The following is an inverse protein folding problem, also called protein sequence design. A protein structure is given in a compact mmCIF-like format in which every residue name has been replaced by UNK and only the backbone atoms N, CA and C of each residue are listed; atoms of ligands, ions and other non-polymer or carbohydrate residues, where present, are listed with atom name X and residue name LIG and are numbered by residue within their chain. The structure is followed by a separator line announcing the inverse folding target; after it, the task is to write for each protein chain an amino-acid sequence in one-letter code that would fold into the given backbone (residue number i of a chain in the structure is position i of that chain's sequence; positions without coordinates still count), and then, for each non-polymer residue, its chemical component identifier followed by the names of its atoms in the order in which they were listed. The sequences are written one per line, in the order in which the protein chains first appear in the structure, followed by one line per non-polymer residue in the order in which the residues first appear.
data_IF_259288102875
#
_entry.id   IF_259288102875
#
_cell.length_a   1.000
_cell.length_b   1.000
_cell.length_c   1.000
_cell.angle_alpha   90.00
_cell.angle_beta   90.00
_cell.angle_gamma   90.00
#
_symmetry.space_group_name_H-M   'P 1'
#
loop_
_entity.id
_entity.type
_entity.pdbx_description
1 polymer ?
#
# COMPACT_ATOMS: atom_id res chain seq x y z
N UNK A 1 67.85 -59.73 46.94
CA UNK A 1 67.78 -58.39 47.76
C UNK A 1 67.75 -57.23 46.34
N UNK A 2 66.41 -57.34 45.85
CA UNK A 2 66.32 -56.60 44.81
C UNK A 2 64.50 -55.70 45.05
N UNK A 3 64.41 -54.78 45.62
CA UNK A 3 63.57 -53.91 46.08
C UNK A 3 63.58 -52.83 44.87
N UNK A 4 62.88 -52.48 43.89
CA UNK A 4 62.96 -51.05 42.71
C UNK A 4 62.34 -51.60 41.77
N UNK A 5 60.98 -51.91 41.56
CA UNK A 5 60.22 -51.92 40.06
C UNK A 5 59.25 -52.11 40.29
N UNK A 6 58.10 -51.10 41.28
CA UNK A 6 56.53 -51.09 41.30
C UNK A 6 56.00 -49.72 41.33
N UNK A 7 56.78 -48.75 40.72
CA UNK A 7 56.19 -47.18 40.96
C UNK A 7 55.67 -46.71 39.75
N UNK A 8 56.07 -47.09 38.24
CA UNK A 8 56.01 -46.25 37.07
C UNK A 8 54.70 -46.57 36.18
N UNK A 9 53.90 -47.78 36.84
CA UNK A 9 52.50 -47.93 35.72
C UNK A 9 51.31 -47.26 36.27
N UNK A 10 51.03 -46.80 37.68
CA UNK A 10 49.69 -46.16 37.84
C UNK A 10 49.25 -44.77 37.18
N UNK A 11 50.47 -44.13 36.70
CA UNK A 11 50.29 -42.95 35.91
C UNK A 11 49.19 -42.76 34.98
N UNK A 12 49.56 -43.76 33.69
CA UNK A 12 48.62 -43.65 32.45
C UNK A 12 47.35 -43.78 32.76
N UNK A 13 46.75 -44.64 33.01
CA UNK A 13 44.99 -44.81 33.21
C UNK A 13 44.76 -43.70 33.09
N UNK A 14 44.64 -42.74 33.71
CA UNK A 14 44.25 -41.14 34.52
C UNK A 14 44.58 -40.47 33.36
N UNK A 15 45.44 -40.66 33.18
CA UNK A 15 45.89 -39.37 32.09
C UNK A 15 45.38 -39.76 30.67
N UNK A 16 45.04 -41.13 30.38
CA UNK A 16 44.02 -41.35 29.04
C UNK A 16 42.77 -40.99 29.31
N UNK A 17 42.21 -41.41 30.47
CA UNK A 17 40.70 -40.64 30.66
C UNK A 17 40.86 -39.02 30.34
N UNK A 18 41.94 -38.24 31.61
CA UNK A 18 41.41 -37.03 31.19
C UNK A 18 41.58 -35.97 30.00
N UNK A 19 42.38 -36.91 28.70
CA UNK A 19 42.71 -36.64 27.24
C UNK A 19 41.26 -36.64 26.44
N UNK A 20 40.35 -38.14 27.06
CA UNK A 20 39.14 -38.40 26.21
C UNK A 20 38.56 -37.86 26.48
N UNK A 21 38.13 -36.86 27.80
CA UNK A 21 37.40 -35.99 28.33
C UNK A 21 37.49 -34.50 28.09
N UNK A 22 38.69 -34.47 27.31
CA UNK A 22 39.08 -33.18 26.65
C UNK A 22 38.94 -33.23 25.35
N UNK A 23 39.12 -34.09 24.67
CA UNK A 23 38.63 -34.54 23.32
C UNK A 23 37.09 -34.27 22.93
N UNK A 24 36.35 -34.69 24.18
CA UNK A 24 34.97 -34.83 24.18
C UNK A 24 34.23 -33.59 24.23
N UNK A 25 34.87 -32.41 25.13
CA UNK A 25 34.68 -31.57 25.39
C UNK A 25 35.04 -30.16 24.22
N UNK A 26 36.09 -30.56 23.82
CA UNK A 26 36.97 -29.49 22.44
C UNK A 26 35.82 -30.14 21.23
N UNK A 27 34.97 -31.56 21.57
CA UNK A 27 34.16 -31.48 20.25
C UNK A 27 32.90 -31.15 20.17
N UNK A 28 32.24 -31.40 21.60
CA UNK A 28 31.08 -30.42 21.67
C UNK A 28 31.50 -29.01 21.83
N UNK A 29 32.15 -28.28 21.91
CA UNK A 29 32.61 -27.05 21.75
C UNK A 29 32.41 -26.78 20.50
N UNK A 30 33.08 -27.54 19.65
CA UNK A 30 33.19 -27.26 17.98
C UNK A 30 31.81 -27.11 17.49
N UNK A 31 30.61 -28.24 17.77
CA UNK A 31 29.65 -28.56 17.41
C UNK A 31 28.85 -26.88 17.44
N UNK A 32 28.36 -27.06 19.04
CA UNK A 32 28.23 -25.92 19.33
C UNK A 32 28.76 -24.62 18.81
N UNK A 33 29.84 -24.20 18.47
CA UNK A 33 30.10 -22.74 17.84
C UNK A 33 29.67 -23.18 16.17
N UNK A 34 30.02 -24.07 15.40
CA UNK A 34 29.08 -24.32 13.91
C UNK A 34 27.45 -24.32 13.80
N UNK A 35 26.61 -24.68 15.28
CA UNK A 35 25.38 -24.64 15.58
C UNK A 35 24.87 -22.70 15.47
N UNK A 36 25.87 -21.98 16.49
CA UNK A 36 25.56 -20.85 16.70
C UNK A 36 25.75 -20.15 15.72
N UNK A 37 27.00 -20.36 14.83
CA UNK A 37 27.51 -19.94 13.10
C UNK A 37 26.11 -19.82 12.61
N UNK A 38 25.69 -21.05 11.92
CA UNK A 38 24.41 -21.45 11.46
C UNK A 38 23.30 -20.69 11.44
N UNK A 39 22.94 -20.73 12.99
CA UNK A 39 21.50 -20.10 13.34
C UNK A 39 21.57 -18.45 13.04
N UNK A 40 23.03 -18.74 13.29
CA UNK A 40 23.78 -16.51 12.59
C UNK A 40 22.95 -15.80 11.09
N UNK A 41 23.69 -17.18 10.74
CA UNK A 41 23.43 -17.28 9.03
C UNK A 41 22.18 -17.31 8.31
N UNK A 42 21.62 -18.48 9.12
CA UNK A 42 19.98 -18.50 9.03
C UNK A 42 19.11 -17.12 9.08
N UNK A 43 19.27 -16.94 10.59
CA UNK A 43 18.47 -15.64 10.72
C UNK A 43 18.86 -14.43 9.89
N UNK A 44 20.20 -14.08 9.60
CA UNK A 44 20.67 -12.81 8.70
C UNK A 44 19.66 -12.76 7.42
N UNK A 45 20.24 -14.13 6.63
CA UNK A 45 19.76 -14.69 5.46
C UNK A 45 17.84 -14.31 5.37
N UNK A 46 17.40 -14.98 6.35
CA UNK A 46 15.80 -14.37 6.43
C UNK A 46 15.35 -13.03 6.48
N UNK A 47 15.90 -12.73 7.28
CA UNK A 47 16.02 -11.21 7.74
C UNK A 47 16.10 -10.03 6.20
N UNK A 48 17.20 -10.65 5.36
CA UNK A 48 17.28 -9.93 4.74
C UNK A 48 16.75 -10.02 2.88
N UNK A 49 15.95 -11.70 3.11
CA UNK A 49 15.15 -11.40 2.01
C UNK A 49 13.68 -11.18 2.70
N UNK A 50 13.19 -11.30 3.77
CA UNK A 50 11.86 -10.63 4.35
C UNK A 50 11.94 -9.17 3.82
N UNK A 51 13.06 -8.40 4.07
CA UNK A 51 13.16 -7.10 4.27
C UNK A 51 12.83 -6.76 2.54
N UNK A 52 13.86 -7.59 1.22
CA UNK A 52 13.87 -7.81 0.15
C UNK A 52 12.32 -7.79 -0.19
N UNK A 53 11.55 -8.73 0.10
CA UNK A 53 10.22 -8.76 -0.42
C UNK A 53 9.55 -8.28 0.31
N UNK A 54 9.29 -6.94 1.39
CA UNK A 54 9.07 -6.12 1.78
C UNK A 54 9.27 -5.05 0.69
N UNK A 55 10.03 -4.25 0.80
CA UNK A 55 10.58 -3.44 -0.32
C UNK A 55 9.70 -3.60 -1.92
N UNK A 56 10.00 -4.91 -2.40
CA UNK A 56 9.60 -5.39 -3.65
C UNK A 56 7.87 -4.95 -3.43
N UNK A 57 7.34 -5.58 -2.59
CA UNK A 57 5.79 -5.33 -2.81
C UNK A 57 5.67 -3.85 -2.32
N UNK A 58 6.39 -3.23 -1.40
CA UNK A 58 5.82 -2.09 -1.48
C UNK A 58 5.90 -0.84 -3.04
N UNK A 59 7.12 -1.40 -3.68
CA UNK A 59 7.49 -0.74 -5.00
C UNK A 59 6.58 -1.14 -5.54
N UNK A 60 5.68 -2.19 -5.99
CA UNK A 60 4.51 -2.85 -6.95
C UNK A 60 3.72 -2.22 -6.44
N UNK A 61 3.02 -1.97 -5.17
CA UNK A 61 2.06 -0.81 -4.72
C UNK A 61 1.80 0.33 -5.44
N UNK A 62 3.18 0.80 -4.91
CA UNK A 62 3.29 2.42 -5.31
C UNK A 62 3.27 2.12 -6.64
N UNK A 63 3.78 1.74 -7.13
CA UNK A 63 3.67 1.91 -8.85
C UNK A 63 2.09 1.30 -9.45
N UNK A 64 1.38 0.38 -8.90
CA UNK A 64 -0.13 0.39 -9.23
C UNK A 64 -0.88 1.36 -8.47
N UNK A 65 -1.04 2.09 -7.41
CA UNK A 65 -1.19 3.43 -7.34
C UNK A 65 -1.17 4.66 -8.08
N UNK A 66 0.03 4.70 -8.51
CA UNK A 66 0.39 5.84 -9.48
C UNK A 66 -0.32 5.95 -10.49
N UNK A 67 -0.17 4.16 -11.76
CA UNK A 67 -0.78 3.89 -12.71
C UNK A 67 -2.27 3.81 -12.35
N UNK A 68 -2.89 3.85 -10.92
CA UNK A 68 -4.32 3.91 -11.35
C UNK A 68 -4.67 5.52 -11.21
N UNK A 69 -3.91 6.07 -10.62
CA UNK A 69 -3.74 7.41 -9.98
C UNK A 69 -3.61 7.85 -11.58
N UNK A 70 -2.94 8.24 -12.38
CA UNK A 70 -2.86 8.76 -13.65
C UNK A 70 -3.42 8.27 -14.64
N UNK A 71 -4.52 7.10 -14.79
CA UNK A 71 -5.62 6.17 -15.32
C UNK A 71 -6.22 7.54 -15.21
N UNK A 72 -7.20 7.41 -13.97
CA UNK A 72 -8.13 8.16 -13.40
C UNK A 72 -8.43 9.54 -13.77
N UNK A 73 -7.16 10.32 -13.45
CA UNK A 73 -6.97 11.60 -13.99
C UNK A 73 -6.99 11.81 -15.41
N UNK A 74 -6.56 11.40 -16.08
CA UNK A 74 -6.96 11.28 -17.74
C UNK A 74 -7.76 11.47 -18.32
N UNK A 75 -8.45 10.05 -17.23
CA UNK A 75 -9.99 9.92 -18.02
C UNK A 75 -11.06 11.19 -17.18
N UNK A 76 -10.75 11.78 -16.32
CA UNK A 76 -11.33 12.90 -15.48
C UNK A 76 -10.89 13.73 -16.63
N UNK A 77 -9.68 14.46 -17.12
CA UNK A 77 -9.15 15.00 -17.76
C UNK A 77 -10.40 14.94 -19.51
N UNK A 78 -10.26 13.95 -19.68
CA UNK A 78 -11.03 13.64 -20.99
C UNK A 78 -12.31 13.94 -20.82
N UNK A 79 -13.18 13.18 -19.99
CA UNK A 79 -14.83 13.61 -19.29
C UNK A 79 -15.29 14.68 -19.24
N UNK A 80 -14.09 16.01 -18.49
CA UNK A 80 -13.95 17.12 -18.11
C UNK A 80 -14.86 17.81 -19.27
N UNK A 81 -14.02 17.86 -20.88
CA UNK A 81 -13.75 18.01 -21.60
C UNK A 81 -15.17 18.16 -22.69
N UNK A 82 -15.44 16.52 -22.53
CA UNK A 82 -17.00 16.09 -23.48
C UNK A 82 -18.07 17.09 -22.57
N UNK A 83 -17.84 16.97 -21.20
CA UNK A 83 -19.14 17.78 -20.51
C UNK A 83 -19.58 19.16 -20.66
N UNK A 84 -18.34 19.75 -20.44
CA UNK A 84 -18.14 21.26 -21.87
C UNK A 84 -18.47 21.21 -22.45
N UNK A 85 -18.85 20.63 -23.39
CA UNK A 85 -18.82 20.65 -25.00
C UNK A 85 -20.49 19.88 -24.86
N UNK A 86 -21.65 19.55 -23.70
CA UNK A 86 -22.69 18.88 -23.78
C UNK A 86 -23.91 19.70 -23.33
N UNK A 87 -24.30 19.91 -24.02
CA UNK A 87 -25.81 21.14 -23.44
C UNK A 87 -27.17 20.28 -22.76
N UNK A 88 -26.95 18.97 -23.08
CA UNK A 88 -28.13 18.00 -22.70
C UNK A 88 -27.91 17.47 -21.47
N UNK A 89 -28.57 17.34 -20.16
CA UNK A 89 -28.75 16.88 -18.86
C UNK A 89 -29.11 15.57 -18.97
N UNK A 90 -29.38 14.93 -19.89
CA UNK A 90 -29.61 13.41 -20.41
C UNK A 90 -28.42 12.74 -21.03
N UNK A 91 -27.89 13.11 -21.96
CA UNK A 91 -26.40 13.51 -22.57
C UNK A 91 -25.02 13.19 -21.56
N UNK A 92 -25.53 14.50 -20.92
CA UNK A 92 -24.49 14.05 -19.52
C UNK A 92 -24.25 12.85 -18.69
N UNK A 93 -25.97 12.49 -18.41
CA UNK A 93 -26.21 11.39 -17.23
C UNK A 93 -26.14 10.00 -18.46
N UNK A 94 -26.22 10.17 -19.51
CA UNK A 94 -25.99 8.96 -20.30
C UNK A 94 -24.41 8.31 -20.10
N UNK A 95 -23.52 9.37 -20.84
CA UNK A 95 -22.13 9.80 -20.91
C UNK A 95 -21.77 9.13 -19.54
N UNK A 96 -22.27 9.83 -18.29
CA UNK A 96 -21.13 8.93 -16.97
C UNK A 96 -21.65 7.94 -16.54
N UNK A 97 -23.04 7.61 -16.78
CA UNK A 97 -23.32 6.13 -16.80
C UNK A 97 -22.49 4.96 -17.76
N UNK A 98 -22.32 5.58 -18.88
CA UNK A 98 -21.19 4.79 -19.66
C UNK A 98 -19.86 4.93 -19.19
N UNK A 99 -19.22 5.80 -18.45
CA UNK A 99 -17.82 6.09 -17.65
C UNK A 99 -18.23 5.27 -16.57
N UNK A 100 -18.71 4.87 -15.84
CA UNK A 100 -19.24 3.86 -14.80
C UNK A 100 -19.49 2.71 -15.29
N UNK A 101 -19.47 2.62 -16.45
CA UNK A 101 -19.49 0.92 -16.73
C UNK A 101 -18.52 0.61 -17.16
N UNK A 102 -17.61 1.42 -17.92
CA UNK A 102 -16.40 1.10 -18.47
C UNK A 102 -15.12 1.49 -17.36
N UNK A 103 -15.52 2.02 -16.43
CA UNK A 103 -14.07 2.36 -15.49
C UNK A 103 -14.34 1.71 -14.09
N UNK A 104 -15.77 1.36 -13.53
CA UNK A 104 -16.01 0.67 -12.39
C UNK A 104 -15.96 1.41 -10.79
N UNK A 105 -15.56 2.73 -11.51
CA UNK A 105 -15.97 3.99 -10.65
C UNK A 105 -17.34 3.39 -9.70
N UNK A 106 -17.60 3.79 -8.48
CA UNK A 106 -18.36 4.01 -7.48
C UNK A 106 -19.31 5.20 -7.62
N UNK A 107 -18.44 6.39 -7.49
CA UNK A 107 -19.64 7.28 -7.50
C UNK A 107 -19.16 8.47 -8.70
N UNK A 108 -19.74 9.33 -9.27
CA UNK A 108 -19.58 10.77 -9.77
C UNK A 108 -19.97 11.85 -9.48
N UNK A 109 -19.30 12.96 -9.00
CA UNK A 109 -19.94 14.14 -8.00
C UNK A 109 -19.58 15.37 -9.67
N UNK A 110 -20.11 16.30 -9.30
CA UNK A 110 -19.84 17.53 -9.56
C UNK A 110 -19.52 18.48 -8.48
N UNK A 111 -18.64 18.97 -7.86
CA UNK A 111 -18.21 19.44 -6.84
C UNK A 111 -17.59 21.12 -6.78
N UNK A 112 -18.18 21.57 -6.25
CA UNK A 112 -17.78 22.83 -5.77
C UNK A 112 -16.22 22.99 -4.74
N UNK A 113 -15.38 24.29 -4.84
CA UNK A 113 -14.08 24.24 -4.41
C UNK A 113 -14.64 24.21 -2.81
N UNK A 114 -15.81 24.69 -1.95
CA UNK A 114 -16.15 24.49 -0.49
C UNK A 114 -16.48 23.13 -0.57
N UNK A 115 -16.63 21.99 -1.42
CA UNK A 115 -16.72 20.82 -1.04
C UNK A 115 -18.09 20.19 -0.66
N UNK A 116 -19.13 21.24 -1.05
CA UNK A 116 -20.79 20.91 -1.76
C UNK A 116 -20.29 20.07 -3.00
N UNK A 117 -21.41 19.10 -3.11
CA UNK A 117 -21.67 18.36 -4.17
C UNK A 117 -23.01 17.75 -4.83
N UNK A 118 -22.97 17.40 -6.16
CA UNK A 118 -24.37 17.49 -7.08
C UNK A 118 -23.73 16.02 -7.22
N UNK A 119 -24.95 14.43 -7.41
CA UNK A 119 -24.52 13.77 -8.18
C UNK A 119 -25.31 13.96 -9.42
N UNK A 120 -25.24 12.92 -10.49
CA UNK A 120 -25.88 12.70 -11.77
C UNK A 120 -27.23 12.67 -11.60
N UNK A 121 -27.69 11.55 -10.76
CA UNK A 121 -29.34 11.51 -9.93
C UNK A 121 -29.74 12.40 -9.37
N UNK A 122 -29.07 13.75 -9.06
CA UNK A 122 -29.47 14.98 -8.51
C UNK A 122 -29.76 14.71 -6.70
N UNK A 123 -29.01 14.08 -6.41
CA UNK A 123 -28.22 13.71 -4.90
C UNK A 123 -27.65 14.88 -5.13
N UNK A 124 -27.45 15.65 -3.68
CA UNK A 124 -26.79 16.62 -3.21
C UNK A 124 -26.34 16.25 -1.76
N UNK A 125 -24.74 16.90 -1.45
CA UNK A 125 -24.16 16.69 -0.16
C UNK A 125 -23.34 17.28 -0.21
N UNK A 126 -22.05 16.96 1.14
CA UNK A 126 -20.68 17.99 1.33
C UNK A 126 -19.87 16.21 1.23
N UNK A 127 -18.46 16.57 1.01
CA UNK A 127 -17.39 15.83 1.09
C UNK A 127 -16.99 16.23 1.95
N UNK A 128 -16.41 15.95 2.83
CA UNK A 128 -15.49 15.73 4.19
C UNK A 128 -14.00 15.92 4.01
N UNK A 129 -13.79 17.19 2.86
CA UNK A 129 -12.76 17.19 1.90
C UNK A 129 -11.69 17.27 3.44
N UNK A 130 -10.20 17.56 3.33
CA UNK A 130 -9.14 18.29 4.39
C UNK A 130 -9.40 19.81 3.76
N UNK A 131 -8.88 20.82 4.28
CA UNK A 131 -8.86 22.42 4.33
C UNK A 131 -7.96 22.25 2.65
N UNK A 132 -6.36 21.49 2.83
CA UNK A 132 -5.61 21.94 1.74
C UNK A 132 -6.55 21.29 0.38
N UNK A 133 -7.52 20.41 0.60
CA UNK A 133 -7.64 20.18 -0.68
C UNK A 133 -8.70 21.47 -1.46
N UNK A 134 -9.78 21.91 -0.84
CA UNK A 134 -10.61 22.94 -1.19
C UNK A 134 -9.43 24.11 -1.40
N UNK A 135 -8.23 24.67 -1.43
CA UNK A 135 -7.58 25.19 -1.77
C UNK A 135 -6.84 24.78 -3.13
N UNK A 136 -6.25 23.50 -3.32
CA UNK A 136 -5.97 23.05 -4.68
C UNK A 136 -7.13 22.76 -5.69
N UNK A 137 -8.11 22.29 -5.16
CA UNK A 137 -9.46 22.77 -6.67
C UNK A 137 -9.22 24.16 -6.97
N UNK A 138 -9.23 25.33 -5.89
CA UNK A 138 -9.34 26.72 -6.30
C UNK A 138 -8.27 27.37 -7.13
N UNK A 139 -6.93 26.42 -7.02
CA UNK A 139 -5.62 27.18 -7.62
C UNK A 139 -5.64 25.94 -8.52
N UNK A 140 -6.76 25.39 -9.36
CA UNK A 140 -7.09 24.51 -10.27
C UNK A 140 -6.07 23.21 -10.51
N UNK A 141 -5.60 22.77 -9.85
CA UNK A 141 -4.73 21.40 -9.47
C UNK A 141 -5.68 20.20 -9.19
N UNK A 142 -5.55 19.01 -9.62
CA UNK A 142 -5.93 17.75 -9.73
C UNK A 142 -5.53 17.51 -8.03
N UNK A 143 -6.62 16.37 -8.08
CA UNK A 143 -7.18 15.86 -6.53
C UNK A 143 -7.20 14.56 -6.06
N UNK A 144 -6.00 14.16 -5.43
CA UNK A 144 -6.37 12.44 -4.51
C UNK A 144 -6.62 12.77 -3.04
N UNK A 145 -7.73 12.61 -2.60
CA UNK A 145 -8.04 12.50 -1.13
C UNK A 145 -8.92 11.36 -0.92
N UNK A 146 -9.04 11.30 0.56
CA UNK A 146 -9.84 10.52 1.16
C UNK A 146 -10.98 11.03 1.82
N UNK A 147 -11.56 10.93 1.21
CA UNK A 147 -13.79 11.45 1.67
C UNK A 147 -14.04 10.74 2.32
N UNK A 148 -14.94 11.30 3.33
CA UNK A 148 -15.98 10.21 3.96
C UNK A 148 -17.49 11.04 3.88
N UNK A 149 -18.22 9.97 3.60
CA UNK A 149 -19.87 10.44 2.87
C UNK A 149 -20.40 10.08 4.03
N UNK A 150 -21.46 10.88 4.77
CA UNK A 150 -21.87 10.15 5.98
C UNK A 150 -23.15 8.75 5.50
N UNK A 151 -23.09 7.97 6.42
CA UNK A 151 -23.26 6.21 6.14
C UNK A 151 -22.89 5.71 4.94
N UNK A 152 -21.62 5.85 4.48
CA UNK A 152 -21.11 4.89 3.23
C UNK A 152 -19.60 5.06 4.23
N UNK A 153 -18.67 3.99 3.49
CA UNK A 153 -17.32 3.53 3.77
C UNK A 153 -16.47 4.97 3.49
N UNK A 154 -15.31 4.73 3.74
CA UNK A 154 -14.32 5.70 3.31
C UNK A 154 -14.07 5.83 1.87
N UNK A 155 -14.16 6.71 1.02
CA UNK A 155 -13.91 6.95 -0.57
C UNK A 155 -12.83 7.35 -1.00
N UNK A 156 -11.98 6.90 -2.08
CA UNK A 156 -10.84 7.53 -2.37
C UNK A 156 -11.36 8.21 -3.80
N UNK A 157 -11.36 9.49 -3.41
CA UNK A 157 -11.96 10.77 -4.64
C UNK A 157 -10.34 10.78 -5.51
N UNK A 158 -10.98 11.06 -7.25
CA UNK A 158 -9.84 11.81 -7.59
C UNK A 158 -10.55 12.69 -7.70
N UNK A 159 -10.35 14.15 -8.22
CA UNK A 159 -11.25 14.99 -8.34
C UNK A 159 -10.12 16.45 -9.50
N UNK A 160 -10.84 16.67 -10.89
CA UNK A 160 -10.26 17.39 -11.60
C UNK A 160 -11.14 19.27 -11.65
N UNK A 161 -10.21 20.19 -11.50
CA UNK A 161 -10.91 21.67 -11.39
C UNK A 161 -10.83 22.05 -13.15
N UNK A 162 -10.14 20.75 -14.12
CA UNK A 162 -10.61 21.14 -15.53
C UNK A 162 -12.08 21.69 -16.05
N UNK A 163 -13.11 20.99 -15.17
CA UNK A 163 -14.14 21.20 -15.36
C UNK A 163 -15.09 22.02 -14.25
N UNK A 164 -15.56 22.92 -14.96
CA UNK A 164 -16.50 23.77 -14.67
C UNK A 164 -17.56 24.29 -15.23
N UNK A 165 -18.55 24.35 -14.28
CA UNK A 165 -19.86 25.04 -15.32
C UNK A 165 -21.69 24.55 -14.06
N UNK A 166 -22.43 24.40 -14.72
CA UNK A 166 -23.52 24.14 -13.82
C UNK A 166 -24.03 23.10 -14.19
N UNK A 167 -24.83 22.26 -13.37
CA UNK A 167 -25.63 21.00 -13.52
C UNK A 167 -26.46 21.20 -12.80
N UNK A 168 -27.56 21.14 -13.66
CA UNK A 168 -29.24 21.05 -12.66
C UNK A 168 -29.02 22.20 -12.01
N UNK A 169 -28.83 23.31 -12.03
CA UNK A 169 -28.84 24.61 -11.33
C UNK A 169 -27.72 24.45 -10.04
N UNK A 170 -26.69 23.49 -10.30
CA UNK A 170 -25.40 23.61 -9.30
C UNK A 170 -24.19 24.03 -9.48
N UNK A 171 -23.78 25.06 -9.45
CA UNK A 171 -22.20 25.76 -9.65
C UNK A 171 -21.34 24.72 -9.31
N UNK A 172 -20.58 24.04 -10.68
CA UNK A 172 -19.42 23.31 -10.01
C UNK A 172 -17.94 23.35 -10.23
N UNK A 173 -16.99 23.50 -9.74
CA UNK A 173 -15.54 24.23 -9.87
C UNK A 173 -14.79 22.55 -10.10
N UNK A 174 -15.02 21.70 -10.19
CA UNK A 174 -14.54 20.62 -10.55
C UNK A 174 -15.35 18.73 -10.59
N UNK A 175 -14.93 18.54 -11.72
CA UNK A 175 -15.24 16.99 -11.36
C UNK A 175 -14.96 15.77 -10.74
N UNK A 176 -15.61 15.05 -9.77
CA UNK A 176 -15.04 13.95 -9.28
C UNK A 176 -15.57 12.35 -9.78
N UNK A 177 -14.64 11.68 -8.94
CA UNK A 177 -14.88 10.18 -9.11
C UNK A 177 -14.37 9.55 -7.56
N UNK A 178 -15.14 8.41 -7.16
CA UNK A 178 -15.09 7.98 -6.15
C UNK A 178 -15.10 6.37 -6.06
N UNK A 179 -14.25 5.31 -5.62
CA UNK A 179 -14.07 4.34 -5.12
C UNK A 179 -14.32 4.22 -3.56
N UNK A 180 -14.62 2.71 -3.43
CA UNK A 180 -14.27 2.46 -1.89
C UNK A 180 -12.91 2.03 -1.66
N UNK A 181 -12.54 2.16 -0.59
CA UNK A 181 -11.31 2.05 -0.29
C UNK A 181 -10.80 0.48 -0.53
N UNK A 182 -11.86 -0.45 -0.09
CA UNK A 182 -12.06 -1.70 0.13
C UNK A 182 -11.45 -2.55 -1.50
N UNK A 183 -12.15 -1.87 -2.73
CA UNK A 183 -12.10 -2.27 -3.82
C UNK A 183 -10.66 -1.70 -4.38
N UNK A 184 -9.70 -0.78 -3.61
CA UNK A 184 -8.32 -0.26 -4.33
C UNK A 184 -7.58 -1.51 -3.12
N UNK A 185 -7.95 -1.48 -2.14
CA UNK A 185 -7.35 -2.69 -1.08
C UNK A 185 -7.42 -4.17 -2.05
N UNK A 186 -8.23 -4.69 -2.42
CA UNK A 186 -8.53 -5.81 -3.52
C UNK A 186 -7.61 -6.03 -4.82
N UNK A 187 -7.28 -4.49 -5.41
CA UNK A 187 -6.99 -4.23 -6.59
C UNK A 187 -5.39 -4.46 -7.01
N UNK A 188 -4.80 -4.03 -5.08
CA UNK A 188 -3.48 -3.82 -4.75
C UNK A 188 -2.66 -5.34 -4.40
N UNK A 189 -3.89 -6.51 -4.52
CA UNK A 189 -3.40 -7.88 -4.11
C UNK A 189 -2.26 -7.82 -2.89
N UNK A 190 -3.06 -6.82 -1.75
CA UNK A 190 -2.34 -6.49 0.01
C UNK A 190 -2.82 -7.22 0.99
#
# INVERSE_FOLDING_TARGET
MDIRKHSKDRKKPVMRKRLKIAVFIAGFVCIALMVFRYFGFVSKTVYEESVSHLTEVFHQSDNMLRELTEKNLTYLHMWGENLQNTSSEDEIRDYIKKAQEDTGFLEFFFLSADGNYKMPTGETGYLGLQENIEEEIRQGNDVIANASVPGKSQLLVFATPKAHGTYQGFEYDAIAIAYENSDIVDVLDI
#
